data_IF_638222782545
#
_entry.id   IF_638222782545
#
_cell.length_a   1.000
_cell.length_b   1.000
_cell.length_c   1.000
_cell.angle_alpha   90.00
_cell.angle_beta   90.00
_cell.angle_gamma   90.00
#
_symmetry.space_group_name_H-M   'P 1'
#
loop_
_entity.id
_entity.type
_entity.pdbx_description
1 polymer ?
#
# COMPACT_ATOMS: atom_id res chain seq x y z
N UNK A 1 -19.27 3.80 10.01
CA UNK A 1 -19.39 2.99 10.96
C UNK A 1 -20.31 3.64 12.08
N UNK A 2 -20.99 2.91 12.93
CA UNK A 2 -21.46 3.67 14.07
C UNK A 2 -21.14 2.52 15.34
N UNK A 3 -19.97 3.43 16.06
CA UNK A 3 -19.48 2.54 17.15
C UNK A 3 -18.13 2.46 17.66
N UNK A 4 -17.37 1.84 16.58
CA UNK A 4 -15.88 1.91 16.94
C UNK A 4 -15.32 3.13 17.02
N UNK A 5 -14.68 3.44 17.95
CA UNK A 5 -13.72 5.16 18.06
C UNK A 5 -12.39 4.60 17.12
N UNK A 6 -11.65 5.42 16.97
CA UNK A 6 -10.33 4.94 16.87
C UNK A 6 -9.32 4.65 18.29
N UNK A 7 -8.56 3.68 17.83
CA UNK A 7 -7.45 3.30 18.91
C UNK A 7 -7.02 4.32 19.59
N UNK A 8 -6.32 3.80 20.89
CA UNK A 8 -5.91 5.08 21.68
C UNK A 8 -4.10 4.57 21.15
N UNK A 9 -3.84 3.46 20.81
CA UNK A 9 -2.70 3.17 20.22
C UNK A 9 -2.89 2.01 18.99
N UNK A 10 -1.67 2.23 18.06
CA UNK A 10 -1.88 1.11 17.04
C UNK A 10 -2.49 0.10 17.16
N UNK A 11 -1.71 -0.79 17.73
CA UNK A 11 -2.14 -2.15 18.21
C UNK A 11 -3.25 -2.34 19.05
N UNK A 12 -4.22 -1.57 19.69
CA UNK A 12 -5.73 -1.89 20.61
C UNK A 12 -6.36 -2.65 20.05
N UNK A 13 -6.72 -2.21 18.48
CA UNK A 13 -7.18 -3.88 17.98
C UNK A 13 -6.70 -4.73 17.38
N UNK A 14 -5.41 -5.34 17.92
CA UNK A 14 -4.98 -6.52 17.26
C UNK A 14 -5.98 -7.93 17.62
N UNK A 15 -6.20 -8.57 16.18
CA UNK A 15 -7.20 -9.52 16.71
C UNK A 15 -8.23 -9.15 16.35
N UNK A 16 -9.05 -8.21 16.40
CA UNK A 16 -10.45 -8.01 16.41
C UNK A 16 -11.06 -8.49 15.42
N UNK A 17 -12.51 -8.84 15.48
CA UNK A 17 -13.17 -9.29 14.34
C UNK A 17 -13.77 -8.34 14.90
N UNK A 18 -14.01 -7.32 12.98
CA UNK A 18 -14.28 -6.39 12.71
C UNK A 18 -15.65 -6.61 12.45
N UNK A 19 -16.66 -5.03 12.39
CA UNK A 19 -18.24 -5.63 12.53
C UNK A 19 -18.56 -6.24 11.44
N UNK A 20 -19.29 -7.40 11.52
CA UNK A 20 -20.18 -8.49 10.28
C UNK A 20 -20.39 -7.74 9.03
N UNK A 21 -19.72 -7.76 8.00
CA UNK A 21 -20.11 -7.50 6.91
C UNK A 21 -21.57 -7.92 6.65
N UNK A 22 -22.80 -7.47 6.05
CA UNK A 22 -23.74 -8.03 5.24
C UNK A 22 -23.88 -8.03 3.65
N UNK A 23 -23.86 -8.96 2.95
CA UNK A 23 -23.80 -9.01 1.59
C UNK A 23 -25.16 -9.24 0.71
N UNK A 24 -25.98 -8.54 0.67
CA UNK A 24 -27.27 -9.03 -0.07
C UNK A 24 -27.14 -9.55 -2.04
N UNK A 25 -27.67 -9.97 -2.40
CA UNK A 25 -27.99 -10.75 -4.02
C UNK A 25 -27.27 -12.29 -3.64
N UNK A 26 -27.78 -12.53 -5.13
CA UNK A 26 -27.49 -14.04 -5.54
C UNK A 26 -26.18 -14.39 -6.04
N UNK A 27 -25.24 -13.35 -6.29
CA UNK A 27 -23.70 -13.37 -7.12
C UNK A 27 -23.03 -12.67 -5.79
N UNK A 28 -21.77 -13.31 -5.97
CA UNK A 28 -20.87 -12.63 -5.07
C UNK A 28 -19.13 -12.64 -5.64
N UNK A 29 -18.33 -11.36 -5.72
CA UNK A 29 -17.55 -10.82 -6.84
C UNK A 29 -16.49 -10.33 -5.60
N UNK A 30 -14.87 -11.03 -5.22
CA UNK A 30 -14.15 -10.12 -4.29
C UNK A 30 -13.17 -9.89 -5.55
N UNK A 31 -12.43 -8.29 -5.46
CA UNK A 31 -11.68 -7.97 -5.86
C UNK A 31 -10.13 -8.15 -5.24
N UNK A 32 -8.95 -8.22 -5.87
CA UNK A 32 -7.54 -8.51 -4.75
C UNK A 32 -6.90 -7.71 -5.71
N UNK A 33 -5.41 -6.63 -4.73
CA UNK A 33 -4.96 -6.40 -5.36
C UNK A 33 -3.68 -6.21 -3.71
N UNK A 34 -2.45 -5.78 -4.84
CA UNK A 34 -1.58 -6.18 -3.57
C UNK A 34 0.06 -5.37 -5.01
N UNK A 35 0.90 -4.84 -3.88
CA UNK A 35 1.90 -4.33 -4.62
C UNK A 35 1.31 -2.94 -6.01
N UNK A 36 0.61 -2.27 -5.25
CA UNK A 36 0.03 -1.64 -6.19
C UNK A 36 0.52 0.18 -5.91
N UNK A 37 0.75 0.57 -4.95
CA UNK A 37 1.33 2.06 -4.15
C UNK A 37 2.11 2.83 -4.83
N UNK A 38 1.67 3.86 -5.70
CA UNK A 38 3.21 4.86 -6.30
C UNK A 38 3.13 5.54 -4.95
N UNK A 39 4.46 6.61 -5.81
CA UNK A 39 4.95 7.20 -4.58
C UNK A 39 4.41 8.76 -5.00
N UNK A 40 4.21 9.73 -3.81
CA UNK A 40 3.33 10.84 -3.59
C UNK A 40 4.66 11.63 -3.78
N UNK A 41 4.76 12.75 -5.04
CA UNK A 41 6.16 13.40 -5.41
C UNK A 41 6.07 14.55 -4.14
N UNK A 42 5.30 15.29 -4.97
CA UNK A 42 5.52 16.59 -3.99
C UNK A 42 4.40 17.27 -3.04
N UNK A 43 4.46 16.71 -1.58
CA UNK A 43 3.71 16.64 -0.29
C UNK A 43 3.76 17.97 0.14
N UNK A 44 2.40 18.90 1.09
CA UNK A 44 2.56 19.39 1.65
C UNK A 44 3.56 19.90 2.75
N UNK A 45 4.28 21.43 2.48
CA UNK A 45 5.13 21.90 3.22
C UNK A 45 6.44 21.83 2.65
N UNK A 46 6.07 21.27 1.03
CA UNK A 46 7.48 20.73 0.11
C UNK A 46 8.18 19.79 0.73
N UNK A 47 7.80 18.67 1.10
CA UNK A 47 8.41 17.66 1.18
C UNK A 47 8.39 17.01 0.12
N UNK A 48 9.46 16.65 -0.55
CA UNK A 48 9.53 15.58 -1.73
C UNK A 48 10.08 14.49 -1.50
N UNK A 49 9.21 13.26 -1.52
CA UNK A 49 9.61 12.28 -1.65
C UNK A 49 10.58 11.13 -2.65
N UNK A 50 10.43 11.87 -3.78
CA UNK A 50 10.90 11.06 -5.03
C UNK A 50 12.05 12.60 -5.52
N UNK A 51 12.74 11.84 -5.81
CA UNK A 51 14.22 12.96 -6.35
C UNK A 51 14.54 12.86 -7.95
N UNK A 52 13.82 11.63 -8.64
CA UNK A 52 14.16 11.94 -9.80
C UNK A 52 12.89 13.12 -10.59
N UNK A 53 13.64 13.61 -12.35
CA UNK A 53 12.85 14.25 -13.15
C UNK A 53 11.35 13.93 -12.96
N UNK A 54 10.19 14.47 -12.32
CA UNK A 54 8.76 14.52 -12.61
C UNK A 54 8.07 14.51 -11.12
N UNK A 55 9.16 13.87 -9.74
CA UNK A 55 8.68 14.58 -8.47
C UNK A 55 8.46 15.06 -7.86
N UNK A 56 8.25 15.94 -8.89
CA UNK A 56 8.19 17.62 -8.43
C UNK A 56 6.45 18.04 -8.52
N UNK A 57 5.63 16.87 -9.20
CA UNK A 57 4.70 16.96 -9.70
C UNK A 57 3.45 16.55 -8.28
N UNK A 58 2.29 16.29 -8.57
CA UNK A 58 1.53 15.19 -7.87
C UNK A 58 1.28 13.89 -8.09
N UNK A 59 1.31 13.25 -7.10
CA UNK A 59 1.26 11.75 -7.39
C UNK A 59 -0.28 11.33 -8.06
N UNK A 60 -0.13 9.82 -8.60
CA UNK A 60 0.59 9.07 -8.53
C UNK A 60 2.21 8.76 -9.43
N UNK A 61 3.23 8.94 -8.82
CA UNK A 61 4.14 8.07 -9.77
C UNK A 61 4.47 6.77 -9.69
N UNK A 62 5.26 6.49 -10.56
CA UNK A 62 5.41 4.73 -10.54
C UNK A 62 7.14 4.74 -10.97
N UNK A 63 7.91 3.68 -10.35
CA UNK A 63 8.78 3.54 -10.88
C UNK A 63 9.45 1.96 -10.96
N UNK A 64 9.59 1.44 -12.15
CA UNK A 64 9.83 -0.32 -11.89
C UNK A 64 11.33 -0.26 -11.67
N UNK A 65 11.20 -0.94 -10.34
CA UNK A 65 12.37 -1.56 -9.49
C UNK A 65 13.57 -1.98 -10.77
N UNK A 66 13.01 -3.15 -11.20
CA UNK A 66 14.15 -3.51 -12.17
C UNK A 66 13.22 -4.27 -13.67
N UNK A 67 13.72 -4.90 -14.45
CA UNK A 67 13.03 -5.86 -15.55
C UNK A 67 14.11 -7.44 -15.43
N UNK A 68 12.70 -8.08 -16.10
CA UNK A 68 13.77 -9.54 -16.11
C UNK A 68 13.24 -9.58 -17.72
N UNK A 69 13.73 -10.79 -18.33
CA UNK A 69 13.10 -11.30 -19.35
C UNK A 69 11.81 -12.23 -19.14
N UNK A 70 11.06 -12.07 -20.37
CA UNK A 70 9.72 -12.69 -19.72
C UNK A 70 10.25 -14.36 -20.02
N UNK A 71 10.96 -15.08 -20.84
CA UNK A 71 10.88 -16.92 -20.96
C UNK A 71 11.84 -16.87 -19.82
N UNK A 72 13.37 -16.67 -20.03
CA UNK A 72 14.52 -16.65 -18.91
C UNK A 72 13.91 -16.49 -17.40
N UNK A 73 13.70 -15.09 -16.93
CA UNK A 73 13.45 -14.46 -15.84
C UNK A 73 15.03 -14.29 -15.45
N UNK A 74 16.26 -14.39 -16.10
CA UNK A 74 16.83 -13.83 -16.36
C UNK A 74 17.12 -12.53 -16.24
N UNK A 75 17.44 -11.11 -15.11
CA UNK A 75 18.00 -10.27 -14.96
C UNK A 75 18.34 -9.18 -16.47
N UNK A 76 17.39 -8.51 -16.74
CA UNK A 76 17.84 -7.81 -17.99
C UNK A 76 17.98 -6.05 -17.77
N UNK A 77 17.61 -5.78 -17.14
CA UNK A 77 17.44 -4.12 -16.64
C UNK A 77 17.53 -4.05 -15.02
N UNK A 78 18.84 -3.81 -14.70
CA UNK A 78 18.74 -3.62 -12.91
C UNK A 78 18.41 -1.92 -12.71
N UNK A 79 18.16 -1.73 -11.16
CA UNK A 79 17.79 -0.58 -10.89
C UNK A 79 18.35 -0.03 -10.83
N UNK A 80 19.70 0.87 -11.02
CA UNK A 80 20.04 1.46 -11.40
C UNK A 80 19.73 2.08 -12.49
N UNK A 81 20.06 1.04 -13.54
CA UNK A 81 19.97 1.62 -14.98
C UNK A 81 18.19 1.60 -15.28
N UNK A 82 17.15 1.13 -14.66
CA UNK A 82 15.57 1.95 -14.67
C UNK A 82 15.51 2.97 -13.90
N UNK A 83 16.33 3.48 -13.07
CA UNK A 83 16.26 4.44 -12.38
C UNK A 83 16.69 5.74 -13.65
N UNK A 84 17.60 5.62 -14.56
CA UNK A 84 18.61 6.09 -15.25
C UNK A 84 17.31 6.41 -16.41
N UNK A 85 16.83 5.41 -16.92
CA UNK A 85 15.55 5.26 -17.49
C UNK A 85 14.39 6.22 -16.87
N UNK A 86 13.89 6.38 -15.76
CA UNK A 86 13.24 7.59 -15.39
C UNK A 86 13.91 8.94 -15.64
N UNK A 87 14.69 8.79 -15.05
CA UNK A 87 15.34 10.65 -14.77
C UNK A 87 15.75 11.24 -16.13
N UNK A 88 15.84 10.17 -17.43
CA UNK A 88 15.48 10.80 -18.16
C UNK A 88 14.60 10.47 -19.29
N UNK A 89 13.38 9.91 -18.93
CA UNK A 89 12.39 9.74 -19.78
C UNK A 89 12.61 8.90 -20.86
N UNK A 90 13.79 7.80 -20.46
CA UNK A 90 14.16 7.03 -21.61
C UNK A 90 15.00 7.50 -22.65
N UNK A 91 15.32 8.36 -22.88
CA UNK A 91 16.46 8.98 -23.54
C UNK A 91 17.63 8.50 -23.60
N UNK A 92 18.15 7.98 -21.89
CA UNK A 92 19.19 7.44 -21.34
C UNK A 92 18.88 5.82 -20.94
N UNK A 93 17.95 5.39 -22.04
CA UNK A 93 17.80 3.86 -21.18
C UNK A 93 18.43 2.84 -22.09
N UNK A 94 18.64 1.97 -21.56
CA UNK A 94 19.27 0.91 -22.43
C UNK A 94 17.87 0.02 -23.32
N UNK A 95 18.56 -0.86 -24.80
CA UNK A 95 17.13 -0.79 -25.27
C UNK A 95 16.48 -2.48 -24.96
N UNK A 96 17.44 -3.25 -23.92
CA UNK A 96 16.53 -4.54 -23.42
C UNK A 96 16.29 -3.56 -22.00
N UNK A 97 16.67 -2.56 -21.30
CA UNK A 97 15.33 -1.98 -20.34
C UNK A 97 14.03 -1.88 -21.09
N UNK A 98 13.39 -2.04 -22.42
CA UNK A 98 12.30 -1.78 -22.76
C UNK A 98 11.50 -0.88 -22.94
N UNK A 99 11.83 0.61 -22.19
CA UNK A 99 11.06 1.45 -21.67
C UNK A 99 9.96 1.85 -23.01
N UNK A 100 9.03 2.14 -22.11
CA UNK A 100 7.58 2.35 -22.82
C UNK A 100 7.27 3.15 -21.79
N UNK A 101 7.23 4.95 -22.18
CA UNK A 101 6.43 5.87 -21.33
C UNK A 101 5.12 5.71 -20.74
N UNK A 102 4.45 5.15 -21.91
CA UNK A 102 2.76 5.35 -21.10
C UNK A 102 2.54 3.89 -20.75
N UNK A 103 3.25 2.90 -20.33
CA UNK A 103 3.74 2.43 -19.15
C UNK A 103 4.01 2.02 -18.03
N UNK A 104 5.59 2.66 -18.28
CA UNK A 104 6.52 2.52 -16.85
C UNK A 104 6.20 3.83 -16.54
N UNK A 105 5.57 4.84 -16.76
CA UNK A 105 5.12 6.06 -16.16
C UNK A 105 3.45 6.19 -15.36
N UNK A 106 2.54 5.06 -15.73
CA UNK A 106 1.58 5.01 -15.61
C UNK A 106 1.28 3.46 -14.80
N UNK A 107 1.36 2.91 -14.67
CA UNK A 107 0.86 1.20 -14.47
C UNK A 107 0.37 1.22 -13.27
N UNK A 108 0.35 2.43 -12.25
CA UNK A 108 -0.74 2.12 -11.58
C UNK A 108 -2.17 2.82 -12.11
N UNK A 109 -1.78 3.55 -12.72
CA UNK A 109 -3.62 4.22 -13.61
C UNK A 109 -3.95 3.38 -14.42
N UNK A 110 -2.56 2.28 -14.98
CA UNK A 110 -3.20 1.09 -15.79
C UNK A 110 -4.21 0.11 -15.15
N UNK A 111 -3.50 -0.30 -14.23
CA UNK A 111 -4.35 -1.48 -13.17
C UNK A 111 -5.69 -0.68 -12.93
N UNK A 112 -5.79 0.41 -12.24
CA UNK A 112 -6.71 1.10 -12.18
C UNK A 112 -7.93 0.77 -13.09
N UNK A 113 -7.80 1.53 -14.13
CA UNK A 113 -8.45 1.32 -15.08
C UNK A 113 -8.58 -0.05 -15.47
N UNK A 114 -8.31 -1.26 -15.42
CA UNK A 114 -8.31 -2.64 -16.08
C UNK A 114 -9.32 -2.92 -14.75
N UNK A 115 -9.30 -2.42 -13.59
CA UNK A 115 -10.35 -2.71 -12.49
C UNK A 115 -11.29 -2.42 -12.41
N UNK A 116 -11.44 -1.01 -13.10
CA UNK A 116 -13.04 -0.23 -13.57
C UNK A 116 -13.58 -1.43 -14.84
N UNK A 117 -12.91 -1.68 -15.32
CA UNK A 117 -12.85 -2.56 -16.56
C UNK A 117 -13.83 -3.84 -16.07
N UNK A 118 -12.97 -4.49 -15.33
CA UNK A 118 -13.26 -5.73 -14.69
C UNK A 118 -15.03 -5.84 -14.22
N UNK A 119 -15.14 -4.40 -13.21
CA UNK A 119 -16.08 -3.93 -12.59
C UNK A 119 -17.71 -3.97 -13.37
N UNK A 120 -17.56 -3.14 -14.39
CA UNK A 120 -18.25 -3.46 -15.05
C UNK A 120 -19.08 -4.85 -15.72
N UNK A 121 -18.43 -6.16 -15.81
CA UNK A 121 -18.69 -7.35 -16.07
C UNK A 121 -18.91 -7.75 -14.46
N UNK A 122 -18.04 -7.73 -13.60
CA UNK A 122 -18.25 -8.36 -12.24
C UNK A 122 -17.94 -7.73 -11.43
N UNK A 123 -19.22 -6.97 -10.81
CA UNK A 123 -18.95 -5.70 -10.18
C UNK A 123 -18.73 -6.56 -8.05
N UNK A 124 -17.48 -5.89 -7.74
CA UNK A 124 -16.98 -6.69 -6.65
C UNK A 124 -18.26 -6.24 -5.50
N UNK A 125 -18.18 -6.87 -4.29
CA UNK A 125 -18.67 -6.57 -3.36
C UNK A 125 -18.12 -6.10 -2.56
N UNK A 126 -16.76 -6.19 -2.42
CA UNK A 126 -15.62 -5.74 -1.28
C UNK A 126 -14.01 -5.71 -2.31
N UNK A 127 -12.66 -4.88 -1.61
CA UNK A 127 -11.58 -5.49 -2.04
C UNK A 127 -10.84 -5.73 -1.11
N UNK A 128 -10.15 -7.15 -1.52
CA UNK A 128 -8.98 -7.69 -0.47
C UNK A 128 -7.73 -6.68 -1.14
N UNK A 129 -7.16 -6.01 0.19
CA UNK A 129 -6.28 -5.10 -0.28
C UNK A 129 -4.71 -5.68 0.71
N UNK A 130 -3.73 -6.50 -0.07
CA UNK A 130 -3.08 -6.94 0.50
C UNK A 130 -1.59 -7.13 0.81
N UNK A 131 -1.65 -5.89 1.17
CA UNK A 131 -0.12 -4.88 1.35
C UNK A 131 0.47 -4.49 0.38
N UNK A 132 1.48 -3.50 0.93
CA UNK A 132 2.37 -2.55 0.05
C UNK A 132 1.60 -1.46 -0.18
N UNK A 133 0.80 -0.96 -0.10
CA UNK A 133 -0.59 0.25 -0.49
C UNK A 133 0.40 1.43 -0.50
N UNK A 134 1.70 1.80 -0.15
CA UNK A 134 2.43 3.25 -0.37
C UNK A 134 3.89 2.89 -0.61
N UNK A 135 4.50 3.01 -1.64
CA UNK A 135 6.06 2.71 -1.90
C UNK A 135 6.68 3.82 -1.83
N UNK A 136 7.68 3.93 -1.29
CA UNK A 136 8.49 2.68 -1.27
C UNK A 136 9.07 2.48 -0.09
N UNK A 137 8.38 3.60 1.33
CA UNK A 137 8.39 3.44 2.38
C UNK A 137 7.43 3.78 2.96
N UNK A 138 5.87 3.79 2.79
CA UNK A 138 4.84 3.89 3.36
C UNK A 138 4.25 5.03 3.32
N UNK A 139 3.94 6.10 4.57
CA UNK A 139 3.19 6.91 4.93
C UNK A 139 4.78 8.05 5.36
N UNK A 140 5.15 8.95 4.62
CA UNK A 140 5.80 10.33 4.91
C UNK A 140 5.45 10.48 6.05
N UNK A 141 6.58 10.66 7.11
CA UNK A 141 6.44 10.57 8.95
C UNK A 141 7.38 9.39 9.13
N UNK A 142 6.80 9.90 10.64
CA UNK A 142 7.50 8.84 11.82
C UNK A 142 5.85 8.35 12.39
N UNK A 143 6.20 6.92 12.74
CA UNK A 143 5.03 6.29 13.62
C UNK A 143 4.77 7.20 14.68
N UNK A 144 4.03 7.57 15.49
CA UNK A 144 3.24 8.23 16.66
C UNK A 144 3.72 9.51 16.68
N UNK A 145 4.15 9.90 15.61
CA UNK A 145 3.92 11.81 15.85
C UNK A 145 2.64 12.30 15.57
N UNK A 146 2.07 12.01 15.22
CA UNK A 146 0.01 11.94 15.26
C UNK A 146 -0.78 10.95 15.88
N UNK A 147 -1.53 11.76 16.38
CA UNK A 147 -2.22 10.74 17.18
C UNK A 147 -3.21 9.65 16.59
N UNK A 148 -3.62 8.45 17.06
CA UNK A 148 -4.44 7.68 16.60
C UNK A 148 -6.42 7.96 16.55
N UNK A 149 -6.43 9.66 17.07
CA UNK A 149 -7.61 10.08 16.61
C UNK A 149 -7.72 11.08 15.82
N UNK A 150 -6.54 11.35 14.89
CA UNK A 150 -6.48 12.47 13.55
C UNK A 150 -5.72 11.83 12.81
N UNK A 151 -5.65 12.26 10.88
CA UNK A 151 -5.07 12.03 10.50
C UNK A 151 -4.35 13.15 10.24
N UNK A 152 -2.75 13.23 9.79
CA UNK A 152 -2.26 14.60 9.45
C UNK A 152 -2.19 15.01 7.77
N UNK A 153 -1.75 16.16 7.28
CA UNK A 153 -2.09 16.97 5.65
C UNK A 153 -1.25 15.77 5.32
N UNK A 154 -0.07 15.40 5.81
CA UNK A 154 0.75 14.66 4.80
C UNK A 154 -0.04 13.79 4.67
N UNK A 155 -0.03 12.71 5.42
CA UNK A 155 -1.03 11.34 5.01
C UNK A 155 -2.14 11.47 4.29
N UNK A 156 -3.15 12.66 4.66
CA UNK A 156 -4.34 13.12 3.82
C UNK A 156 -3.89 13.11 2.49
N UNK A 157 -2.85 14.26 1.78
CA UNK A 157 -2.11 14.19 0.69
C UNK A 157 -1.87 12.81 -0.10
N UNK A 158 -1.03 11.80 0.53
CA UNK A 158 -1.05 10.88 0.07
C UNK A 158 -1.99 9.66 0.01
N UNK A 159 -2.55 9.80 0.32
CA UNK A 159 -4.08 8.65 0.42
C UNK A 159 -4.63 9.54 -1.20
N UNK A 160 -5.10 10.73 -0.64
CA UNK A 160 -5.52 11.56 -1.94
C UNK A 160 -5.09 11.67 -3.03
N UNK A 161 -3.86 11.49 -3.42
CA UNK A 161 -3.17 11.37 -4.54
C UNK A 161 -2.99 9.61 -5.19
N UNK A 162 -2.73 8.85 -4.15
CA UNK A 162 -2.46 7.42 -4.57
C UNK A 162 -3.37 6.59 -4.09
N UNK A 163 -4.42 6.87 -3.65
CA UNK A 163 -5.41 6.00 -3.44
C UNK A 163 -7.19 6.58 -3.73
N UNK A 164 -6.59 7.68 -3.32
CA UNK A 164 -8.44 8.17 -3.65
C UNK A 164 -8.58 8.85 -5.19
N UNK A 165 -8.08 8.75 -5.78
CA UNK A 165 -8.17 9.42 -6.71
C UNK A 165 -7.48 8.66 -7.97
N UNK A 166 -7.25 7.47 -7.79
CA UNK A 166 -6.81 6.68 -8.57
C UNK A 166 -7.82 5.59 -8.59
N UNK A 167 -8.26 4.89 -7.61
CA UNK A 167 -9.26 4.07 -7.66
C UNK A 167 -10.78 4.61 -7.23
N UNK A 168 -10.96 5.46 -8.29
CA UNK A 168 -12.04 5.84 -8.30
C UNK A 168 -13.28 5.56 -9.46
N UNK A 169 -14.13 5.36 -9.55
CA UNK A 169 -15.14 5.06 -11.15
C UNK A 169 -16.30 3.96 -10.63
N UNK A 170 -16.93 3.78 -11.44
CA UNK A 170 -17.56 2.42 -11.52
C UNK A 170 -17.47 1.00 -11.14
N UNK A 171 -18.32 0.98 -10.06
CA UNK A 171 -18.17 -0.57 -9.76
C UNK A 171 -16.88 -0.33 -8.68
N UNK A 172 -16.03 0.66 -8.13
CA UNK A 172 -14.82 1.03 -7.32
C UNK A 172 -15.25 1.84 -6.55
N UNK A 173 -16.38 2.79 -6.49
CA UNK A 173 -16.67 3.77 -5.63
C UNK A 173 -17.40 3.07 -4.39
N UNK A 174 -17.33 3.45 -3.14
CA UNK A 174 -17.77 3.17 -2.13
C UNK A 174 -18.04 1.73 -1.21
N UNK A 175 -16.70 1.01 -2.54
CA UNK A 175 -17.02 -0.58 -2.21
C UNK A 175 -15.53 -0.41 -1.38
N UNK A 176 -16.03 -1.47 -0.16
CA UNK A 176 -15.12 -1.62 1.23
C UNK A 176 -13.61 -2.35 0.78
N UNK A 177 -12.73 -1.68 1.13
CA UNK A 177 -11.39 -2.32 0.64
C UNK A 177 -10.46 -2.65 2.05
N UNK A 178 -10.14 -4.03 2.71
CA UNK A 178 -10.40 -4.85 3.45
C UNK A 178 -9.01 -4.95 3.38
N UNK A 179 -8.12 -4.26 3.99
CA UNK A 179 -6.34 -3.85 3.97
C UNK A 179 -5.68 -4.22 4.67
N UNK A 180 -4.32 -5.14 4.82
CA UNK A 180 -2.97 -5.20 5.82
C UNK A 180 -2.24 -4.09 5.01
N UNK A 181 -1.40 -4.48 5.89
CA UNK A 181 0.10 -3.87 5.72
C UNK A 181 0.84 -4.65 5.11
N UNK A 182 1.85 -4.21 3.92
CA UNK A 182 2.83 -4.90 3.69
C UNK A 182 4.52 -4.40 3.88
N UNK A 183 5.38 -5.02 3.85
CA UNK A 183 6.93 -4.35 4.10
C UNK A 183 7.43 -3.18 3.58
N UNK A 184 6.59 -2.74 2.96
CA UNK A 184 7.04 -1.38 2.41
C UNK A 184 5.92 -0.30 3.03
N UNK A 185 4.92 -0.74 3.69
CA UNK A 185 3.79 -0.22 4.22
C UNK A 185 4.62 0.19 5.68
N UNK A 186 5.24 -0.61 5.97
CA UNK A 186 5.86 -0.88 7.37
C UNK A 186 7.40 0.47 7.40
N UNK A 187 7.76 0.23 6.48
CA UNK A 187 8.77 1.46 5.79
C UNK A 187 10.01 0.77 5.18
N UNK A 188 9.73 -0.30 4.78
CA UNK A 188 10.45 -1.07 2.91
C UNK A 188 12.27 -1.46 4.12
N UNK A 189 12.81 -0.56 4.55
CA UNK A 189 14.22 -0.31 5.03
C UNK A 189 14.12 0.58 6.19
N UNK A 190 13.43 0.73 7.13
CA UNK A 190 12.82 1.55 8.39
C UNK A 190 12.19 1.23 9.10
N UNK A 191 11.86 1.08 10.57
CA UNK A 191 10.58 0.55 11.11
C UNK A 191 9.82 1.73 11.62
N UNK A 192 10.19 2.82 11.58
CA UNK A 192 10.05 3.77 12.36
C UNK A 192 8.60 4.88 11.15
N UNK A 193 8.71 4.41 10.32
CA UNK A 193 7.56 5.36 8.78
C UNK A 193 6.58 5.11 9.79
N UNK A 194 5.09 6.03 8.96
CA UNK A 194 3.90 6.53 9.73
C UNK A 194 2.84 5.74 9.59
N UNK A 195 3.34 4.00 9.31
CA UNK A 195 2.22 3.11 9.25
C UNK A 195 0.91 2.94 9.88
N UNK A 196 1.14 3.82 11.26
CA UNK A 196 0.05 3.85 12.07
C UNK A 196 -1.11 4.71 11.43
N UNK A 197 -0.25 5.63 10.93
CA UNK A 197 -1.69 6.79 10.12
C UNK A 197 -2.30 5.99 9.12
N UNK A 198 -2.13 4.69 8.66
CA UNK A 198 -2.74 4.06 7.48
C UNK A 198 -4.12 3.50 8.53
N UNK A 199 -3.42 3.03 10.08
CA UNK A 199 -4.33 2.10 10.45
C UNK A 199 -5.45 3.66 11.15
N UNK A 200 -4.89 5.03 11.35
CA UNK A 200 -6.16 5.66 11.49
C UNK A 200 -6.72 6.52 10.63
N UNK A 201 -6.35 6.45 9.39
CA UNK A 201 -7.10 6.10 8.00
C UNK A 201 -8.49 5.60 8.12
N UNK A 202 -8.67 4.70 8.41
CA UNK A 202 -9.85 3.78 8.46
C UNK A 202 -11.29 4.87 9.49
N UNK A 203 -10.75 5.86 10.19
CA UNK A 203 -11.44 6.26 10.88
C UNK A 203 -12.16 7.69 9.76
N UNK A 204 -11.39 8.02 8.67
CA UNK A 204 -11.89 9.23 8.05
C UNK A 204 -11.78 8.88 6.65
N UNK A 205 -11.67 7.67 6.55
CA UNK A 205 -12.24 7.28 4.88
C UNK A 205 -13.59 6.34 5.08
N UNK A 206 -14.37 6.89 4.05
CA UNK A 206 -15.47 5.78 3.94
C UNK A 206 -15.14 4.69 3.39
N UNK A 207 -14.04 3.72 3.10
CA UNK A 207 -13.99 2.76 1.98
C UNK A 207 -12.48 2.08 2.72
N UNK A 208 -12.09 3.15 2.98
CA UNK A 208 -10.51 2.26 3.60
C UNK A 208 -10.80 1.28 5.15
N UNK A 209 -10.25 0.19 5.26
CA UNK A 209 -10.18 -0.77 6.44
C UNK A 209 -9.61 -1.30 6.63
N UNK A 210 -8.51 -0.82 7.59
CA UNK A 210 -7.58 -1.20 8.28
C UNK A 210 -7.35 -0.97 9.96
N UNK A 211 -8.03 -1.92 10.62
CA UNK A 211 -8.29 -1.19 12.63
C UNK A 211 -7.06 -1.77 12.84
N UNK A 212 -6.27 -2.50 12.51
CA UNK A 212 -5.23 -2.90 13.01
C UNK A 212 -4.24 -3.50 11.86
N UNK A 213 -3.15 -3.83 12.38
CA UNK A 213 -1.63 -4.82 11.81
C UNK A 213 -2.59 -6.34 11.03
N UNK A 214 -3.20 -6.34 12.87
CA UNK A 214 -3.48 -8.11 12.26
C UNK A 214 -5.40 -8.21 12.40
N UNK A 215 -6.11 -8.96 12.18
CA UNK A 215 -7.54 -9.04 12.17
C UNK A 215 -8.60 -9.99 11.86
N UNK A 216 -10.05 -9.54 11.61
CA UNK A 216 -11.05 -10.31 11.42
C UNK A 216 -11.66 -9.61 10.61
N UNK A 217 -12.42 -9.84 9.54
CA UNK A 217 -13.25 -9.59 8.71
C UNK A 217 -14.62 -11.06 8.53
N UNK A 218 -15.73 -10.89 9.26
CA UNK A 218 -16.90 -12.00 8.85
C UNK A 218 -17.55 -11.18 7.80
N UNK A 219 -18.16 -12.09 6.89
CA UNK A 219 -18.97 -11.72 5.82
C UNK A 219 -20.22 -12.98 5.87
N UNK A 220 -21.50 -11.83 5.59
CA UNK A 220 -22.64 -13.26 5.49
C UNK A 220 -23.10 -12.87 3.92
N UNK A 221 -23.24 -13.58 3.26
CA UNK A 221 -23.86 -13.66 2.29
C UNK A 221 -25.57 -13.88 2.06
N UNK A 222 -26.10 -12.96 3.15
CA UNK A 222 -28.03 -13.08 3.52
C UNK A 222 -28.48 -13.96 2.78
N UNK A 223 -28.72 -13.77 1.38
CA UNK A 223 -29.21 -14.54 0.40
C UNK A 223 -29.10 -15.51 -0.18
N UNK A 224 -27.63 -15.90 -0.28
CA UNK A 224 -27.14 -17.49 -0.69
C UNK A 224 -27.02 -18.16 1.05
N UNK A 225 -27.04 -17.92 2.36
CA UNK A 225 -26.78 -18.74 3.33
C UNK A 225 -26.09 -19.02 3.76
N UNK A 226 -24.93 -18.88 3.44
CA UNK A 226 -23.44 -18.57 4.30
C UNK A 226 -22.66 -17.50 4.53
N UNK A 227 -21.64 -18.01 5.47
CA UNK A 227 -20.66 -17.16 5.71
C UNK A 227 -19.33 -17.30 5.42
N UNK A 228 -18.05 -16.21 5.34
CA UNK A 228 -16.67 -16.14 4.90
C UNK A 228 -16.24 -15.73 5.64
N UNK A 229 -15.30 -16.10 6.67
CA UNK A 229 -14.42 -15.49 7.69
C UNK A 229 -12.83 -15.11 6.52
N UNK A 230 -12.26 -13.61 7.25
CA UNK A 230 -11.33 -13.58 6.09
C UNK A 230 -10.21 -13.12 7.44
N UNK A 231 -9.46 -14.16 7.27
CA UNK A 231 -8.10 -13.57 8.14
C UNK A 231 -7.07 -12.63 7.47
N UNK A 232 -7.04 -11.38 7.78
CA UNK A 232 -6.46 -10.03 7.36
C UNK A 232 -5.10 -10.51 8.26
N UNK A 233 -3.98 -10.60 7.97
CA UNK A 233 -2.62 -11.08 8.41
C UNK A 233 -1.38 -10.07 8.48
N UNK A 234 -0.88 -9.84 9.24
CA UNK A 234 0.83 -9.22 9.03
C UNK A 234 1.90 -10.24 8.81
N UNK A 235 2.32 -10.13 7.91
CA UNK A 235 3.55 -11.60 7.74
C UNK A 235 4.62 -10.49 7.70
N UNK A 236 4.90 -9.70 7.92
CA UNK A 236 6.17 -8.83 7.37
C UNK A 236 7.38 -9.05 8.21
N UNK A 237 7.20 -10.03 9.32
CA UNK A 237 7.87 -10.64 9.97
C UNK A 237 9.55 -11.66 9.16
N UNK A 238 8.94 -11.99 8.07
CA UNK A 238 9.86 -11.98 6.72
C UNK A 238 10.88 -10.89 6.53
N UNK A 239 10.62 -9.96 6.66
CA UNK A 239 11.50 -8.72 6.30
C UNK A 239 12.03 -7.64 7.47
N UNK A 240 11.91 -8.65 8.73
CA UNK A 240 12.56 -8.13 9.82
C UNK A 240 13.32 -8.76 10.35
N UNK A 241 14.39 -9.46 10.30
CA UNK A 241 15.76 -10.01 10.65
C UNK A 241 16.09 -9.67 11.47
N UNK A 242 16.59 -10.55 12.58
CA UNK A 242 17.25 -10.20 13.68
C UNK A 242 18.89 -9.62 13.69
N UNK A 243 18.99 -10.13 12.24
CA UNK A 243 20.92 -9.84 12.18
C UNK A 243 20.54 -8.44 11.41
N UNK A 244 20.61 -7.23 12.36
CA UNK A 244 20.25 -6.36 11.99
C UNK A 244 21.98 -5.96 10.78
N UNK A 245 22.67 -6.31 10.50
CA UNK A 245 23.18 -6.31 9.20
C UNK A 245 23.34 -6.76 8.03
N UNK A 246 21.94 -8.08 8.11
CA UNK A 246 21.65 -8.67 6.84
C UNK A 246 20.74 -7.91 5.94
N UNK A 247 20.90 -8.01 4.94
CA UNK A 247 19.97 -7.50 3.39
C UNK A 247 19.56 -5.85 3.95
N UNK A 248 20.70 -4.84 4.10
CA UNK A 248 20.58 -3.88 4.27
C UNK A 248 19.18 -2.94 4.06
N UNK A 249 19.48 -2.99 2.37
CA UNK A 249 18.43 -2.43 1.64
C UNK A 249 16.43 -3.18 1.57
N UNK A 250 16.31 -4.18 2.88
CA UNK A 250 15.00 -4.29 2.73
C UNK A 250 14.66 -4.82 4.17
N UNK A 251 15.94 -5.15 5.36
CA UNK A 251 15.69 -5.53 6.66
C UNK A 251 14.91 -4.36 7.34
N UNK A 252 13.66 -4.41 7.05
CA UNK A 252 13.02 -3.21 8.29
C UNK A 252 13.71 -2.83 9.28
N UNK A 253 14.36 -4.23 10.34
CA UNK A 253 14.99 -3.72 11.23
C UNK A 253 16.57 -3.61 11.26
N UNK A 254 17.14 -3.27 10.04
CA UNK A 254 18.67 -3.42 9.78
C UNK A 254 18.83 -1.86 10.39
N UNK A 255 20.22 -1.78 10.67
CA UNK A 255 21.14 -0.57 11.30
C UNK A 255 21.17 0.19 10.55
N UNK A 256 21.18 -0.35 9.29
CA UNK A 256 21.64 1.01 7.68
C UNK A 256 20.77 2.04 7.83
N UNK A 257 19.37 1.73 7.90
CA UNK A 257 18.45 2.87 7.72
C UNK A 257 18.05 3.33 9.03
N UNK A 258 18.02 2.38 9.93
CA UNK A 258 17.45 2.68 11.78
C UNK A 258 18.25 3.44 12.15
N UNK A 259 18.15 4.65 12.96
CA UNK A 259 18.44 4.86 14.50
C UNK A 259 19.47 3.77 15.05
N UNK A 260 20.61 4.09 15.66
CA UNK A 260 21.38 3.70 16.15
C UNK A 260 20.84 2.85 17.98
N UNK A 261 20.73 1.46 17.94
CA UNK A 261 20.17 0.59 18.97
C UNK A 261 19.02 0.39 18.63
N UNK A 262 18.28 0.52 17.79
CA UNK A 262 17.34 0.18 17.13
C UNK A 262 17.28 -1.27 16.84
N UNK A 263 15.87 -1.98 17.31
CA UNK A 263 15.46 -3.76 17.58
C UNK A 263 14.42 -4.13 17.32
N UNK A 264 13.91 -4.73 16.34
CA UNK A 264 12.35 -5.44 16.38
C UNK A 264 12.11 -5.99 17.15
N UNK A 265 13.25 -6.69 18.08
CA UNK A 265 12.91 -8.22 18.95
C UNK A 265 12.47 -7.73 20.21
N UNK A 266 11.71 -6.44 20.55
CA UNK A 266 10.87 -6.42 21.00
C UNK A 266 8.75 -6.03 20.84
N UNK A 267 8.88 -6.61 19.59
CA UNK A 267 7.57 -6.61 19.28
C UNK A 267 7.37 -8.37 18.86
N UNK A 268 6.96 -8.95 19.45
CA UNK A 268 5.66 -10.17 19.63
C UNK A 268 4.67 -9.89 20.87
#
# INVERSE_FOLDING_TARGET
>A
MKGIRPPKHPFEYNGIEWPTMKISGTNTHIFAVGDWGGLAGTLPHNSQIIQYKGGQTMGPHVMGRYRTDAKTHDLSCSTPEMSDCFATNGTKCPGRCGWIEDIDTQAQHLVANQMIKRAKMNNPDYLLNVGDNFYWGGIFGKCGDTPMSKVNDVTRAQFNWIFENVYKGPGLDGKPWLSVLGNHDWGGREMDAAWDQQIAYTWVSKRWVLPAPYWMQKVEYVDQGYTVDILMIDSNIEDADEDVNSNPEHNICGAAHNPKGSSCAKVG
#
